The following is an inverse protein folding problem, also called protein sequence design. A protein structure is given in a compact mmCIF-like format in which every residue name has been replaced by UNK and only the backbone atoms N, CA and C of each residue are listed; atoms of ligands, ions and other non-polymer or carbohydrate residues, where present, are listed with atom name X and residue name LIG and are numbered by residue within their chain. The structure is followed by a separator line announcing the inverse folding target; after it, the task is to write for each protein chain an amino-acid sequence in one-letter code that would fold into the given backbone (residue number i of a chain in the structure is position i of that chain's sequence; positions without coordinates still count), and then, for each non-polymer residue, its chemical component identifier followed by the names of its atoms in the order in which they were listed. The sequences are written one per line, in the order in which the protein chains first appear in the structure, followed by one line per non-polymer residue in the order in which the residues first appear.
data_IF_130666654599
#
_entry.id   IF_130666654599
#
_cell.length_a   1.000
_cell.length_b   1.000
_cell.length_c   1.000
_cell.angle_alpha   90.00
_cell.angle_beta   90.00
_cell.angle_gamma   90.00
#
_symmetry.space_group_name_H-M   'P 1'
#
loop_
_entity.id
_entity.type
_entity.pdbx_description
1 polymer ?
#
# COMPACT_ATOMS: atom_id res chain seq x y z
N UNK A 1 -23.32 -65.04 -6.39
CA UNK A 1 -22.39 -64.47 -4.78
C UNK A 1 -21.10 -64.19 -5.26
N UNK A 2 -20.75 -62.63 -6.29
CA UNK A 2 -20.48 -61.00 -5.48
C UNK A 2 -19.09 -61.44 -5.05
N UNK A 3 -18.51 -60.84 -5.81
CA UNK A 3 -17.40 -60.00 -5.07
C UNK A 3 -17.00 -58.99 -6.57
N UNK A 4 -17.80 -57.48 -5.99
CA UNK A 4 -17.67 -56.40 -7.02
C UNK A 4 -16.48 -55.89 -5.78
N UNK A 5 -14.77 -55.91 -6.02
CA UNK A 5 -13.92 -54.80 -5.56
C UNK A 5 -14.58 -53.03 -6.46
N UNK A 6 -14.99 -52.80 -5.59
CA UNK A 6 -15.01 -51.55 -6.35
C UNK A 6 -14.01 -50.49 -5.87
N UNK A 7 -13.17 -50.51 -6.88
CA UNK A 7 -11.91 -49.63 -6.50
C UNK A 7 -12.11 -47.89 -6.81
N UNK A 8 -11.99 -47.29 -5.17
CA UNK A 8 -12.22 -46.29 -5.04
C UNK A 8 -11.25 -45.53 -6.25
N UNK A 9 -11.37 -44.56 -7.25
CA UNK A 9 -10.41 -43.26 -7.89
C UNK A 9 -11.18 -42.01 -7.13
N UNK A 10 -9.46 -41.69 -6.50
CA UNK A 10 -9.40 -40.77 -6.22
C UNK A 10 -8.96 -39.62 -7.36
N UNK A 11 -10.02 -38.62 -7.57
CA UNK A 11 -9.21 -37.52 -8.67
C UNK A 11 -9.52 -36.29 -8.14
N UNK A 12 -7.64 -36.03 -8.16
CA UNK A 12 -7.14 -34.57 -7.79
C UNK A 12 -6.97 -33.70 -8.70
N UNK A 13 -7.83 -32.81 -8.82
CA UNK A 13 -7.59 -31.35 -9.88
C UNK A 13 -6.78 -30.49 -9.03
N UNK A 14 -5.71 -29.70 -9.82
CA UNK A 14 -4.83 -29.12 -8.84
C UNK A 14 -4.24 -27.92 -10.34
N UNK A 15 -5.19 -26.59 -10.01
CA UNK A 15 -5.46 -25.48 -10.85
C UNK A 15 -3.88 -24.36 -10.08
N UNK A 16 -3.35 -24.48 -11.03
CA UNK A 16 -2.27 -23.09 -11.10
C UNK A 16 -3.23 -21.41 -10.77
N UNK A 17 -3.34 -21.14 -9.68
CA UNK A 17 -3.83 -19.74 -9.75
C UNK A 17 -2.63 -18.77 -8.83
N UNK A 18 -1.47 -18.47 -9.05
CA UNK A 18 0.02 -17.57 -8.85
C UNK A 18 -0.17 -17.10 -9.29
N UNK A 19 -0.06 -16.34 -11.06
CA UNK A 19 -0.34 -15.71 -11.98
C UNK A 19 -1.66 -14.47 -12.01
N UNK A 20 -2.85 -15.31 -11.55
CA UNK A 20 -4.31 -14.71 -10.85
C UNK A 20 -3.62 -13.66 -9.92
N UNK A 21 -3.16 -14.09 -8.77
CA UNK A 21 -2.84 -13.81 -6.97
C UNK A 21 -2.25 -12.61 -7.10
N UNK A 22 -0.98 -12.47 -8.05
CA UNK A 22 -0.03 -11.65 -8.24
C UNK A 22 -0.84 -10.16 -8.87
N UNK A 23 -1.83 -10.82 -9.99
CA UNK A 23 -2.38 -9.54 -10.56
C UNK A 23 -3.55 -8.66 -9.38
N UNK A 24 -4.04 -9.78 -8.93
CA UNK A 24 -4.91 -9.18 -7.61
C UNK A 24 -3.75 -8.30 -6.86
N UNK A 25 -3.19 -9.14 -6.31
CA UNK A 25 -2.55 -8.42 -5.30
C UNK A 25 -1.66 -6.91 -5.93
N UNK A 26 -0.89 -6.88 -7.14
CA UNK A 26 -0.80 -5.67 -7.71
C UNK A 26 -2.44 -4.56 -7.82
N UNK A 27 -3.19 -5.21 -8.53
CA UNK A 27 -4.62 -4.03 -8.26
C UNK A 27 -4.69 -3.41 -7.12
N UNK A 28 -4.67 -4.39 -5.74
CA UNK A 28 -4.55 -4.00 -4.67
C UNK A 28 -3.46 -3.22 -4.28
N UNK A 29 -2.67 -3.40 -4.65
CA UNK A 29 -1.53 -2.14 -4.25
C UNK A 29 -1.50 -0.70 -4.49
N UNK A 30 -1.98 -0.97 -5.81
CA UNK A 30 -2.65 0.24 -7.20
C UNK A 30 -3.21 1.20 -6.46
N UNK A 31 -4.46 0.28 -5.75
CA UNK A 31 -5.87 1.10 -4.86
C UNK A 31 -5.21 1.85 -3.70
N UNK A 32 -4.15 1.48 -2.96
CA UNK A 32 -3.84 2.40 -1.90
C UNK A 32 -2.42 3.12 -1.79
N UNK A 33 -1.93 2.59 -3.09
CA UNK A 33 -0.78 3.53 -3.34
C UNK A 33 -0.38 4.69 -4.49
N UNK A 34 -0.02 5.79 -3.98
CA UNK A 34 0.72 6.72 -4.99
C UNK A 34 1.36 6.09 -5.90
N UNK A 35 1.22 6.39 -7.22
CA UNK A 35 2.02 5.92 -8.04
C UNK A 35 3.23 6.40 -8.30
N UNK A 36 3.63 8.37 -8.29
CA UNK A 36 4.52 8.83 -8.07
C UNK A 36 5.74 8.49 -7.56
N UNK A 37 4.92 8.58 -6.15
CA UNK A 37 5.65 8.59 -4.53
C UNK A 37 6.38 7.12 -4.33
N UNK A 38 5.29 6.35 -4.56
CA UNK A 38 4.96 4.76 -3.46
C UNK A 38 4.66 5.12 -2.17
N UNK A 39 4.12 5.97 -1.82
CA UNK A 39 3.66 6.40 -0.84
C UNK A 39 2.01 5.54 -0.74
N UNK A 40 1.30 5.87 0.71
CA UNK A 40 -0.19 5.46 0.47
C UNK A 40 -0.77 6.65 0.19
N UNK A 41 -1.87 6.59 -0.63
CA UNK A 41 -2.40 7.50 -1.34
C UNK A 41 -3.41 7.71 -0.27
N UNK A 42 -4.23 8.84 -0.99
CA UNK A 42 -5.63 8.84 0.44
C UNK A 42 -6.44 7.78 1.21
N UNK A 43 -6.34 7.08 -0.10
CA UNK A 43 -7.59 5.98 0.64
C UNK A 43 -6.87 4.66 1.53
N UNK A 44 -5.56 4.99 1.68
CA UNK A 44 -4.15 4.09 2.25
C UNK A 44 -4.67 4.55 3.19
N UNK A 45 -3.60 6.10 3.23
CA UNK A 45 -3.69 6.53 4.13
C UNK A 45 -5.09 6.83 5.21
N UNK A 46 -6.69 6.53 4.38
CA UNK A 46 -7.61 6.86 5.48
C UNK A 46 -7.47 5.36 6.59
N UNK A 47 -7.43 4.16 5.89
CA UNK A 47 -7.82 3.10 6.13
C UNK A 47 -6.66 2.72 7.43
N UNK A 48 -5.49 3.38 7.20
CA UNK A 48 -4.52 3.09 8.16
C UNK A 48 -4.20 4.42 9.24
N UNK A 49 -5.25 5.13 8.72
CA UNK A 49 -5.48 6.34 10.25
C UNK A 49 -6.77 5.63 11.09
N UNK A 50 -7.90 5.33 10.33
CA UNK A 50 -9.02 4.13 10.87
C UNK A 50 -8.43 3.26 11.87
N UNK A 51 -7.36 2.22 11.26
CA UNK A 51 -6.48 1.48 11.88
C UNK A 51 -6.29 1.96 13.41
N UNK A 52 -4.54 3.09 13.20
CA UNK A 52 -3.91 3.51 14.13
C UNK A 52 -4.93 3.93 15.43
N UNK A 53 -6.34 4.83 15.03
CA UNK A 53 -7.23 4.79 16.12
C UNK A 53 -7.40 4.06 16.71
N UNK A 54 -8.34 2.91 16.39
CA UNK A 54 -8.94 1.74 16.88
C UNK A 54 -7.83 1.58 17.87
N UNK A 55 -6.42 0.72 16.97
CA UNK A 55 -5.83 0.54 18.36
C UNK A 55 -5.16 1.45 19.30
N UNK A 56 -4.78 2.78 19.24
CA UNK A 56 -4.73 3.75 20.08
C UNK A 56 -6.10 3.50 21.06
N UNK A 57 -7.16 3.47 20.69
CA UNK A 57 -8.11 3.62 21.38
C UNK A 57 -8.24 2.33 22.51
N UNK A 58 -7.76 0.99 22.34
CA UNK A 58 -7.47 -0.10 22.47
C UNK A 58 -6.83 -0.15 24.33
N UNK A 59 -5.64 0.79 23.67
CA UNK A 59 -4.28 0.29 24.25
C UNK A 59 -3.98 1.75 25.39
N UNK A 60 -4.87 2.98 25.19
CA UNK A 60 -5.25 4.08 26.12
C UNK A 60 -4.36 5.07 25.54
N UNK A 61 -3.53 4.88 24.35
CA UNK A 61 -2.46 5.52 23.46
C UNK A 61 -2.94 6.54 22.81
N UNK A 62 -2.28 7.71 22.39
CA UNK A 62 -2.98 8.59 21.59
C UNK A 62 -1.61 8.62 20.21
N UNK A 63 -2.31 9.10 19.37
CA UNK A 63 -2.14 9.26 17.65
C UNK A 63 -2.04 10.90 17.27
N UNK A 64 -0.88 10.91 17.05
CA UNK A 64 -0.52 12.32 16.18
C UNK A 64 -0.25 12.58 14.65
N UNK A 65 -0.92 13.10 14.17
CA UNK A 65 -1.18 13.36 12.82
C UNK A 65 -0.32 14.93 12.44
N UNK A 66 0.42 14.78 11.43
CA UNK A 66 1.20 15.82 10.32
C UNK A 66 0.98 15.82 8.96
N UNK A 67 0.23 17.07 8.75
CA UNK A 67 0.20 17.25 7.22
C UNK A 67 1.24 18.42 7.03
N UNK A 68 2.46 18.00 5.99
CA UNK A 68 3.25 18.84 5.42
C UNK A 68 3.08 19.30 3.78
N UNK A 69 3.08 20.42 3.54
CA UNK A 69 3.02 21.08 2.61
C UNK A 69 4.39 21.42 1.82
N UNK A 70 4.85 21.34 0.90
CA UNK A 70 6.14 21.75 -0.03
C UNK A 70 6.02 23.48 0.10
N UNK A 71 6.44 24.37 0.28
CA UNK A 71 6.48 25.68 0.26
C UNK A 71 7.28 26.02 -1.84
N UNK A 72 6.72 27.18 -2.67
CA UNK A 72 6.94 27.11 -3.45
C UNK A 72 6.79 25.91 -4.48
N UNK A 73 5.93 25.00 -4.25
CA UNK A 73 6.07 23.82 -5.35
C UNK A 73 5.56 24.14 -6.76
N UNK A 74 4.71 24.90 -6.74
CA UNK A 74 4.24 25.68 -7.85
C UNK A 74 4.47 26.43 -8.69
N UNK A 75 6.23 27.39 -8.33
CA UNK A 75 6.87 27.65 -8.84
C UNK A 75 7.61 26.93 -9.57
N UNK A 76 8.53 25.78 -8.43
CA UNK A 76 9.16 25.15 -9.15
C UNK A 76 8.52 23.82 -10.75
N UNK A 77 7.21 23.49 -10.49
CA UNK A 77 7.02 23.18 -11.76
C UNK A 77 6.36 24.52 -13.38
N UNK A 78 6.45 25.95 -12.51
CA UNK A 78 6.21 27.09 -13.00
C UNK A 78 7.60 27.03 -14.41
N UNK A 79 8.65 26.83 -13.18
CA UNK A 79 10.08 27.82 -14.04
C UNK A 79 10.57 26.28 -14.22
N UNK A 80 10.29 25.12 -14.06
CA UNK A 80 11.89 23.75 -14.02
C UNK A 80 10.72 22.88 -15.19
N UNK A 81 9.30 22.79 -15.26
CA UNK A 81 8.41 22.12 -15.59
C UNK A 81 8.01 20.83 -14.46
N UNK A 82 7.19 19.93 -15.01
CA UNK A 82 6.22 18.67 -14.44
C UNK A 82 7.20 17.88 -13.74
N UNK A 83 8.37 17.40 -14.99
CA UNK A 83 9.12 16.55 -14.59
C UNK A 83 9.89 16.81 -13.20
N UNK A 84 10.83 17.83 -13.31
CA UNK A 84 11.54 18.38 -11.74
C UNK A 84 10.36 18.43 -10.76
N UNK A 85 9.30 18.92 -10.41
CA UNK A 85 8.34 18.55 -9.84
C UNK A 85 8.43 17.25 -9.69
N UNK A 86 8.18 16.07 -10.44
CA UNK A 86 8.00 14.98 -10.04
C UNK A 86 9.32 14.53 -9.14
N UNK A 87 10.16 14.90 -9.56
CA UNK A 87 12.17 14.20 -9.25
C UNK A 87 11.55 14.68 -7.75
N UNK A 88 10.72 16.15 -7.73
CA UNK A 88 11.64 16.74 -6.04
C UNK A 88 10.30 16.01 -5.36
N UNK A 89 9.39 15.81 -5.77
CA UNK A 89 7.82 14.79 -4.96
C UNK A 89 8.97 13.40 -4.70
N UNK A 90 9.65 12.76 -5.40
CA UNK A 90 10.00 11.36 -4.67
C UNK A 90 11.26 12.08 -4.41
N UNK A 91 12.03 12.75 -4.17
CA UNK A 91 13.01 12.62 -2.90
C UNK A 91 12.79 13.31 -1.75
N UNK A 92 11.22 14.26 -1.75
CA UNK A 92 10.77 14.77 -0.60
C UNK A 92 10.34 13.06 0.11
N UNK A 93 9.51 12.42 -0.61
CA UNK A 93 8.76 11.10 -0.10
C UNK A 93 9.99 10.39 0.69
N UNK A 94 11.29 10.26 -0.15
CA UNK A 94 12.88 9.32 -0.06
C UNK A 94 12.95 9.74 1.20
N UNK A 95 13.12 10.88 1.50
CA UNK A 95 13.61 11.69 2.54
C UNK A 95 12.76 11.29 3.97
N UNK A 96 11.40 11.73 3.82
CA UNK A 96 10.77 11.58 4.72
C UNK A 96 10.57 9.83 5.37
N UNK A 97 10.75 8.58 4.54
CA UNK A 97 10.46 7.72 4.97
C UNK A 97 12.42 7.26 5.41
N UNK A 98 13.21 7.73 4.76
CA UNK A 98 14.48 7.55 5.80
C UNK A 98 14.80 8.45 7.26
N UNK A 99 13.60 9.02 7.34
CA UNK A 99 13.97 9.66 8.98
C UNK A 99 12.51 9.48 9.71
N UNK A 100 11.52 8.61 9.40
CA UNK A 100 10.78 8.18 9.94
C UNK A 100 11.58 6.71 11.06
N UNK A 101 10.71 6.53 12.42
CA UNK A 101 10.84 5.50 13.33
C UNK A 101 9.95 4.32 12.25
N UNK A 102 10.27 3.18 12.43
CA UNK A 102 9.82 1.93 12.32
C UNK A 102 7.78 2.06 12.41
N UNK A 103 7.79 2.38 13.34
CA UNK A 103 6.12 2.81 13.85
C UNK A 103 5.48 3.74 12.94
N UNK A 104 5.98 4.57 12.19
CA UNK A 104 5.70 6.03 12.05
C UNK A 104 5.30 5.48 10.32
N UNK A 105 4.00 6.41 10.06
CA UNK A 105 3.74 5.97 8.90
C UNK A 105 3.67 7.15 7.57
N UNK A 106 4.19 6.98 6.88
CA UNK A 106 3.93 7.96 5.25
C UNK A 106 2.93 8.12 4.53
N UNK A 107 2.31 9.02 4.30
CA UNK A 107 1.20 8.78 3.32
C UNK A 107 1.60 10.26 2.15
#
# INVERSE_FOLDING_TARGET
MSQNENGRILTLFMRDVSERRVAERKIAKMAITDSLTGLYNRAGFTDLLDESLSEAKADDLKVALLFIDLDYFKEVNDVRGHEVGDQLLKMVAKRLLSRRRSTDVVA
#
